data_IF_857277678658
#
_entry.id   IF_857277678658
#
_cell.length_a   1.000
_cell.length_b   1.000
_cell.length_c   1.000
_cell.angle_alpha   90.00
_cell.angle_beta   90.00
_cell.angle_gamma   90.00
#
_symmetry.space_group_name_H-M   'P 1'
#
loop_
_entity.id
_entity.type
_entity.pdbx_description
1 polymer ?
#
# COMPACT_ATOMS: atom_id res chain seq x y z
N UNK A 1 -8.05 -18.04 1.45
CA UNK A 1 -9.26 -17.79 2.31
C UNK A 1 -10.11 -18.51 2.74
N UNK A 2 -10.39 -19.17 3.78
CA UNK A 2 -11.55 -20.49 4.36
C UNK A 2 -11.22 -22.00 3.69
N UNK A 3 -9.79 -22.50 2.73
CA UNK A 3 -9.13 -23.20 2.12
C UNK A 3 -9.33 -22.71 0.74
N UNK A 4 -9.84 -21.99 -0.29
CA UNK A 4 -9.72 -21.40 -1.41
C UNK A 4 -8.42 -20.77 -1.28
N UNK A 5 -7.54 -21.13 -2.21
CA UNK A 5 -6.17 -20.75 -2.46
C UNK A 5 -5.83 -20.34 -3.94
N UNK A 6 -7.61 -20.90 -5.32
CA UNK A 6 -7.17 -20.43 -6.59
C UNK A 6 -7.44 -18.97 -6.49
N UNK A 7 -6.90 -18.45 -7.56
CA UNK A 7 -6.89 -16.47 -7.37
C UNK A 7 -6.92 -15.95 -6.71
N UNK A 8 -5.99 -16.45 -5.47
CA UNK A 8 -5.94 -15.49 -4.28
C UNK A 8 -5.22 -14.41 -4.04
N UNK A 9 -3.81 -14.13 -5.11
CA UNK A 9 -3.05 -13.12 -5.71
C UNK A 9 -4.57 -11.84 -5.88
N UNK A 10 -5.72 -12.13 -6.77
CA UNK A 10 -6.49 -11.34 -7.29
C UNK A 10 -7.83 -11.08 -5.70
N UNK A 11 -7.50 -11.37 -4.96
CA UNK A 11 -8.40 -10.85 -3.67
C UNK A 11 -8.36 -9.32 -2.85
N UNK A 12 -7.62 -8.58 -3.34
CA UNK A 12 -6.96 -7.65 -2.66
C UNK A 12 -7.86 -6.55 -3.73
N UNK A 13 -8.32 -5.58 -2.55
CA UNK A 13 -9.20 -3.97 -2.91
C UNK A 13 -8.12 -3.12 -2.24
N UNK A 14 -8.32 -1.87 -2.47
CA UNK A 14 -7.72 -0.40 -2.19
C UNK A 14 -8.58 0.41 -2.37
N UNK A 15 -9.23 1.27 -1.17
CA UNK A 15 -10.13 2.17 -0.90
C UNK A 15 -11.47 1.51 -2.24
N UNK A 16 -11.73 0.64 -1.81
CA UNK A 16 -13.03 -0.58 -2.62
C UNK A 16 -12.92 -0.60 -3.80
N UNK A 17 -11.87 0.16 -4.43
CA UNK A 17 -11.57 -0.49 -5.73
C UNK A 17 -10.00 -1.49 -5.84
N UNK A 18 -10.58 -2.90 -6.96
CA UNK A 18 -9.61 -4.01 -7.18
C UNK A 18 -8.69 -3.67 -7.55
N UNK A 19 -7.40 -4.30 -6.56
CA UNK A 19 -6.25 -3.93 -7.21
C UNK A 19 -5.99 -4.36 -8.53
N UNK A 20 -5.75 -3.83 -9.65
CA UNK A 20 -5.13 -4.66 -10.91
C UNK A 20 -4.04 -5.18 -10.79
N UNK A 21 -4.19 -6.32 -10.50
CA UNK A 21 -2.93 -6.83 -11.03
C UNK A 21 -2.99 -8.02 -11.94
N UNK A 22 -2.29 -8.49 -13.24
CA UNK A 22 -2.15 -9.52 -13.68
C UNK A 22 -1.94 -11.18 -12.89
N UNK A 23 -2.88 -11.72 -12.51
CA UNK A 23 -2.73 -13.05 -11.58
C UNK A 23 -2.22 -14.09 -12.33
N UNK A 24 -1.58 -14.16 -13.79
CA UNK A 24 -1.27 -14.85 -14.71
C UNK A 24 -0.53 -14.76 -15.11
N UNK A 25 0.28 -13.39 -14.64
CA UNK A 25 1.78 -12.74 -14.52
C UNK A 25 2.33 -12.58 -13.22
N UNK A 26 3.71 -12.04 -13.20
CA UNK A 26 3.83 -11.12 -11.89
C UNK A 26 4.32 -9.92 -11.75
N UNK A 27 3.54 -9.32 -12.35
CA UNK A 27 2.93 -8.30 -12.36
C UNK A 27 1.64 -7.94 -11.50
N UNK A 28 2.00 -8.29 -9.54
CA UNK A 28 0.84 -8.39 -8.85
C UNK A 28 1.47 -6.76 -7.80
N UNK A 29 0.42 -6.08 -7.36
CA UNK A 29 0.73 -5.14 -6.83
C UNK A 29 0.89 -5.09 -5.34
N UNK A 30 1.74 -4.83 -4.31
CA UNK A 30 1.99 -4.49 -3.15
C UNK A 30 2.01 -3.63 -2.42
N UNK A 31 0.80 -3.20 -1.41
CA UNK A 31 1.08 -2.32 -0.83
C UNK A 31 1.57 -2.29 0.53
N UNK A 32 2.35 -1.40 1.05
CA UNK A 32 3.04 -1.23 2.28
C UNK A 32 1.73 -0.99 3.38
N UNK A 33 1.94 -2.17 4.25
CA UNK A 33 1.02 -1.55 5.28
C UNK A 33 0.94 -0.30 5.93
N UNK A 34 2.70 0.48 6.03
CA UNK A 34 2.32 1.89 6.65
C UNK A 34 1.73 2.80 5.98
N UNK A 35 1.44 2.94 4.99
CA UNK A 35 0.29 3.41 3.90
C UNK A 35 -1.42 3.07 4.31
N UNK A 36 -1.40 2.28 5.14
CA UNK A 36 -2.57 1.64 5.27
C UNK A 36 -3.39 2.24 6.55
N UNK A 37 -4.69 2.73 6.89
CA UNK A 37 -4.94 3.09 8.19
C UNK A 37 -5.50 1.31 8.92
N UNK A 38 -6.41 0.73 8.28
CA UNK A 38 -6.82 -0.41 8.37
C UNK A 38 -6.85 -1.30 7.25
N UNK A 39 -7.26 -2.98 7.45
CA UNK A 39 -7.24 -3.84 6.38
C UNK A 39 -8.74 -4.68 7.22
N UNK A 40 -9.31 -5.00 6.66
CA UNK A 40 -10.66 -5.78 6.55
C UNK A 40 -10.71 -7.03 5.92
N UNK A 41 -10.96 -8.01 6.21
CA UNK A 41 -10.91 -9.64 6.11
C UNK A 41 -12.40 -9.70 5.90
N UNK A 42 -13.52 -10.14 4.53
CA UNK A 42 -14.89 -9.92 4.16
C UNK A 42 -14.57 -11.49 3.76
N UNK A 43 -14.87 -12.51 4.66
CA UNK A 43 -15.00 -13.94 4.57
C UNK A 43 -16.48 -14.28 4.08
N UNK A 44 -16.28 -15.35 2.93
CA UNK A 44 -17.44 -15.52 1.83
C UNK A 44 -17.95 -14.91 0.81
N UNK A 45 -18.69 -15.36 0.37
CA UNK A 45 -19.16 -14.81 -1.28
C UNK A 45 -19.61 -13.33 -1.46
N UNK A 46 -18.88 -12.19 -1.56
CA UNK A 46 -18.73 -10.74 -1.78
C UNK A 46 -19.47 -10.28 -2.93
N UNK A 47 -19.55 -10.94 -4.18
CA UNK A 47 -19.62 -10.72 -5.12
C UNK A 47 -20.87 -9.82 -5.74
N UNK A 48 -21.49 -10.20 -4.93
CA UNK A 48 -23.26 -8.97 -5.16
C UNK A 48 -22.50 -7.35 -4.74
N UNK A 49 -21.67 -7.06 -4.50
CA UNK A 49 -20.69 -5.55 -3.75
C UNK A 49 -19.92 -5.81 -4.66
N UNK A 50 -19.02 -6.20 -5.06
CA UNK A 50 -17.47 -6.51 -5.60
C UNK A 50 -16.93 -6.93 -6.69
N UNK A 51 -18.15 -7.62 -7.52
CA UNK A 51 -18.15 -8.20 -8.63
C UNK A 51 -17.34 -9.38 -8.72
N UNK A 52 -16.45 -9.20 -9.54
CA UNK A 52 -15.23 -10.71 -9.43
C UNK A 52 -14.42 -10.61 -8.31
N UNK A 53 -15.01 -11.53 -6.90
CA UNK A 53 -14.62 -11.61 -5.97
C UNK A 53 -14.51 -13.20 -5.66
N UNK A 54 -13.29 -13.66 -5.15
CA UNK A 54 -13.22 -15.25 -4.60
C UNK A 54 -14.52 -15.68 -3.78
N UNK A 55 -14.77 -16.78 -3.92
CA UNK A 55 -16.27 -17.40 -2.92
C UNK A 55 -15.42 -17.69 -1.65
N UNK A 56 -14.01 -17.33 -1.42
CA UNK A 56 -13.54 -17.69 -0.29
C UNK A 56 -13.41 -15.99 0.81
N UNK A 57 -13.53 -15.08 -0.14
CA UNK A 57 -14.03 -13.50 0.52
C UNK A 57 -13.03 -12.90 -0.10
N UNK A 58 -12.70 -11.44 0.51
CA UNK A 58 -11.87 -10.33 -0.28
C UNK A 58 -11.55 -10.03 1.30
N UNK A 59 -9.75 -9.04 0.63
CA UNK A 59 -9.29 -8.31 1.85
C UNK A 59 -9.64 -7.03 1.15
N UNK A 60 -10.23 -6.18 1.78
CA UNK A 60 -10.63 -4.64 1.50
C UNK A 60 -9.28 -3.65 1.99
N UNK A 61 -8.44 -2.61 1.92
CA UNK A 61 -7.39 -1.84 2.54
C UNK A 61 -8.14 -0.86 2.29
N UNK A 62 -8.00 0.65 3.48
CA UNK A 62 -8.17 1.35 3.18
C UNK A 62 -6.97 2.14 3.02
N UNK A 63 -6.76 2.93 2.82
CA UNK A 63 -5.21 4.15 2.50
C UNK A 63 -5.89 4.96 3.59
N UNK A 64 -4.98 5.62 4.23
CA UNK A 64 -4.53 6.51 5.26
C UNK A 64 -5.43 7.93 4.65
N UNK A 65 -5.74 8.59 4.99
CA UNK A 65 -6.31 9.94 4.56
C UNK A 65 -6.04 10.95 5.00
N UNK A 66 -5.73 12.31 4.73
CA UNK A 66 -5.56 13.79 4.63
C UNK A 66 -6.36 14.30 5.64
N UNK A 67 -5.80 14.79 7.00
CA UNK A 67 -6.50 14.77 8.67
C UNK A 67 -6.79 16.64 8.67
N UNK A 68 -7.66 17.19 9.11
CA UNK A 68 -7.94 18.77 8.81
C UNK A 68 -7.11 19.11 10.31
N UNK A 69 -5.88 18.50 10.83
CA UNK A 69 -5.37 18.94 12.08
C UNK A 69 -3.85 18.46 12.09
N UNK A 70 -2.93 19.27 12.36
CA UNK A 70 -1.51 19.02 12.08
C UNK A 70 -1.05 17.54 12.60
N UNK A 71 -0.62 17.08 11.92
CA UNK A 71 -0.16 15.29 12.84
C UNK A 71 1.31 15.77 12.07
N UNK A 72 2.26 14.88 12.32
CA UNK A 72 3.62 14.16 11.74
C UNK A 72 3.84 13.24 12.24
N UNK A 73 4.55 11.78 11.80
CA UNK A 73 5.25 11.10 12.23
C UNK A 73 6.50 10.54 11.34
N UNK A 74 8.03 10.69 12.21
CA UNK A 74 8.81 9.97 11.57
C UNK A 74 9.30 8.51 12.49
N UNK A 75 9.36 7.75 11.61
CA UNK A 75 9.28 6.38 12.44
C UNK A 75 11.38 5.85 11.52
N UNK A 76 11.74 5.37 12.43
CA UNK A 76 13.07 4.57 11.53
C UNK A 76 13.07 3.25 12.61
N UNK A 77 13.91 2.63 11.66
CA UNK A 77 13.66 0.89 12.24
C UNK A 77 15.36 0.27 11.52
N UNK A 78 15.77 -1.03 12.30
CA UNK A 78 16.86 -1.36 12.17
C UNK A 78 16.36 -3.14 13.00
N UNK A 79 16.87 -3.89 11.70
CA UNK A 79 16.57 -5.53 12.70
C UNK A 79 17.76 -6.23 11.86
N UNK A 80 17.90 -7.51 12.02
CA UNK A 80 18.35 -8.46 11.10
C UNK A 80 18.85 -8.76 10.00
N UNK A 81 19.48 -9.46 9.13
CA UNK A 81 19.38 -9.47 8.04
C UNK A 81 19.96 -7.84 7.27
N UNK A 82 20.83 -7.41 8.02
CA UNK A 82 21.04 -5.92 7.86
C UNK A 82 20.20 -4.78 7.28
N UNK A 83 18.91 -5.15 7.96
CA UNK A 83 17.69 -4.66 7.67
C UNK A 83 17.59 -3.01 8.32
N UNK A 84 17.01 -2.58 7.57
CA UNK A 84 16.95 -1.20 7.83
C UNK A 84 15.98 -0.26 7.03
N UNK A 85 14.95 0.68 7.91
CA UNK A 85 14.01 1.64 7.38
C UNK A 85 13.92 3.04 8.12
N UNK A 86 13.14 3.61 7.22
CA UNK A 86 12.91 5.13 7.29
C UNK A 86 11.61 5.24 6.72
N UNK A 87 10.48 5.90 7.41
CA UNK A 87 9.29 6.15 7.05
C UNK A 87 9.01 7.71 7.68
N UNK A 88 8.15 8.39 6.77
CA UNK A 88 7.21 9.79 7.38
C UNK A 88 6.37 9.71 7.15
N UNK A 89 5.26 10.38 7.84
CA UNK A 89 3.50 10.57 7.45
C UNK A 89 3.37 12.33 7.68
N UNK A 90 2.91 13.17 6.90
CA UNK A 90 2.88 14.30 7.71
C UNK A 90 1.44 15.16 6.97
N UNK A 91 0.65 15.22 8.18
CA UNK A 91 -0.72 15.60 7.41
C UNK A 91 -1.26 17.06 8.50
N UNK A 92 -2.13 17.85 7.35
CA UNK A 92 -2.55 18.91 8.02
C UNK A 92 -3.40 19.83 7.14
N UNK A 93 -4.25 20.67 7.18
CA UNK A 93 -4.64 21.69 6.43
C UNK A 93 -3.41 22.44 5.94
N UNK A 94 -4.19 22.85 4.56
CA UNK A 94 -3.38 24.18 3.86
C UNK A 94 -3.98 25.93 3.38
N UNK A 95 -5.14 25.83 4.60
CA UNK A 95 -5.99 27.23 4.61
C UNK A 95 -6.40 27.29 5.88
N UNK A 96 -6.72 28.36 6.12
CA UNK A 96 -7.28 28.77 7.10
C UNK A 96 -8.49 28.68 7.98
N UNK A 97 -8.96 28.33 6.59
CA UNK A 97 -11.04 27.66 6.25
C UNK A 97 -10.83 26.20 6.81
N UNK A 98 -9.62 25.64 7.04
CA UNK A 98 -9.73 24.08 7.00
C UNK A 98 -10.77 23.58 6.04
N UNK A 99 -10.41 23.89 4.78
CA UNK A 99 -11.18 23.11 3.50
C UNK A 99 -10.36 22.67 2.86
N UNK A 100 -9.09 22.64 3.02
CA UNK A 100 -8.00 22.11 1.92
C UNK A 100 -7.34 21.26 3.22
N UNK A 101 -7.11 19.68 2.85
CA UNK A 101 -5.89 18.87 3.81
C UNK A 101 -4.99 18.45 2.49
N UNK A 102 -3.95 18.33 3.61
CA UNK A 102 -3.04 17.52 2.33
C UNK A 102 -2.45 15.97 3.64
N UNK A 103 -1.85 14.99 2.39
CA UNK A 103 -0.95 13.87 3.29
C UNK A 103 0.13 13.70 2.70
N UNK A 104 1.40 13.45 3.02
CA UNK A 104 2.12 13.06 2.38
C UNK A 104 3.10 11.70 3.36
N UNK A 105 2.86 10.83 2.55
CA UNK A 105 3.29 9.43 3.51
C UNK A 105 4.39 9.19 2.94
N UNK A 106 5.55 8.55 3.19
CA UNK A 106 7.22 8.28 2.62
C UNK A 106 7.52 7.17 2.75
N UNK A 107 8.12 5.97 2.62
CA UNK A 107 8.99 4.63 3.51
C UNK A 107 10.39 4.44 2.20
N UNK A 108 10.98 4.53 2.54
CA UNK A 108 12.35 3.65 2.58
C UNK A 108 12.84 2.58 3.06
N UNK A 109 12.87 1.40 2.62
CA UNK A 109 13.19 0.13 3.45
C UNK A 109 14.15 -0.73 2.52
N UNK A 110 14.88 -0.85 2.78
CA UNK A 110 16.13 -2.57 2.72
C UNK A 110 16.55 -3.71 3.32
N UNK A 111 16.76 -4.38 3.08
CA UNK A 111 17.27 -5.54 3.87
C UNK A 111 17.34 -7.19 2.81
N UNK A 112 19.05 -7.60 3.41
CA UNK A 112 18.94 -8.87 2.75
C UNK A 112 18.23 -10.08 3.33
N UNK A 113 17.51 -10.91 2.52
CA UNK A 113 16.79 -12.01 2.64
C UNK A 113 17.55 -13.34 3.56
N UNK A 114 16.30 -14.14 3.80
CA UNK A 114 17.04 -15.55 4.70
C UNK A 114 18.29 -16.33 3.36
N UNK A 115 17.57 -16.32 2.38
CA UNK A 115 18.15 -16.59 1.30
C UNK A 115 19.27 -15.92 0.28
N UNK A 116 20.54 -16.65 0.41
CA UNK A 116 21.80 -15.60 0.27
C UNK A 116 21.80 -15.65 -1.85
N UNK A 117 22.31 -14.55 -2.53
CA UNK A 117 22.23 -13.21 -2.01
C UNK A 117 21.51 -12.68 -2.43
N UNK A 118 20.30 -12.79 -2.02
CA UNK A 118 19.33 -11.72 -2.71
C UNK A 118 18.76 -10.75 -1.63
N UNK A 119 18.41 -9.35 -2.37
CA UNK A 119 18.49 -8.17 -1.21
C UNK A 119 16.76 -7.70 -1.60
N UNK A 120 16.34 -7.45 -1.01
CA UNK A 120 15.03 -6.55 -1.02
C UNK A 120 14.83 -5.06 -0.91
N UNK A 121 15.07 -4.12 -1.89
CA UNK A 121 14.78 -2.89 -1.66
C UNK A 121 13.26 -2.19 -2.20
N UNK A 122 12.63 -1.33 -1.29
CA UNK A 122 11.13 -0.81 -1.89
C UNK A 122 11.58 0.87 -1.05
N UNK A 123 11.37 1.64 -2.36
CA UNK A 123 10.91 2.70 -2.09
C UNK A 123 9.22 3.68 -2.87
N UNK A 124 8.77 3.88 -1.81
CA UNK A 124 6.95 4.42 -2.17
C UNK A 124 6.54 5.28 -1.29
N UNK A 125 5.93 5.97 -1.85
CA UNK A 125 5.27 7.98 -1.28
C UNK A 125 3.72 7.70 -2.09
N UNK A 126 3.23 8.88 -1.51
CA UNK A 126 1.58 8.48 -1.54
C UNK A 126 1.61 9.68 -1.11
N UNK A 127 1.29 11.28 -2.18
CA UNK A 127 0.79 12.22 -1.68
C UNK A 127 -0.67 11.99 -1.87
N UNK A 128 -1.53 12.89 -0.88
CA UNK A 128 -2.47 13.04 -1.33
C UNK A 128 -3.02 14.33 -0.73
N UNK A 129 -4.58 14.61 -1.39
CA UNK A 129 -4.69 16.51 -1.51
C UNK A 129 -6.34 15.85 -1.08
N UNK A 130 -7.05 16.55 0.21
CA UNK A 130 -8.40 16.49 0.16
C UNK A 130 -9.26 17.88 0.45
N UNK A 131 -10.02 18.32 -0.92
CA UNK A 131 -10.39 19.74 -0.84
C UNK A 131 -11.79 19.32 -0.96
N UNK A 132 -12.69 20.13 0.56
CA UNK A 132 -14.24 19.98 0.78
C UNK A 132 -14.38 21.25 0.09
N UNK A 133 -15.22 21.20 -1.43
CA UNK A 133 -15.52 22.45 -1.97
C UNK A 133 -16.38 23.02 -1.59
N UNK A 134 -17.02 22.46 -1.34
CA UNK A 134 -18.61 22.78 -0.43
C UNK A 134 -18.93 21.73 0.77
N UNK A 135 -19.98 22.29 1.70
CA UNK A 135 -20.32 21.70 3.08
C UNK A 135 -21.16 19.70 2.35
N UNK A 136 -20.66 19.75 1.19
CA UNK A 136 -21.70 18.94 0.22
C UNK A 136 -21.28 18.18 -0.61
N UNK A 137 -19.72 18.72 -0.77
CA UNK A 137 -19.05 17.95 -2.34
C UNK A 137 -17.46 18.02 -1.56
N UNK A 138 -16.90 16.95 -1.07
CA UNK A 138 -15.23 16.98 -1.03
C UNK A 138 -14.91 16.23 -2.65
N UNK A 139 -13.37 16.69 -2.52
CA UNK A 139 -13.03 16.23 -3.44
C UNK A 139 -11.65 15.28 -3.41
N UNK A 140 -11.01 14.33 -3.32
CA UNK A 140 -9.86 13.79 -2.51
C UNK A 140 -8.80 13.24 -4.07
N UNK A 141 -7.81 13.69 -4.14
CA UNK A 141 -6.92 13.39 -4.70
C UNK A 141 -5.87 12.35 -4.69
N UNK A 142 -5.34 11.31 -5.05
CA UNK A 142 -4.61 10.17 -4.74
C UNK A 142 -3.67 9.32 -5.22
N UNK A 143 -2.13 9.90 -5.11
CA UNK A 143 -1.30 9.34 -6.28
C UNK A 143 -0.16 7.80 -5.22
N UNK A 144 -0.09 6.85 -5.36
CA UNK A 144 0.94 6.07 -4.77
C UNK A 144 1.67 5.64 -5.53
N UNK A 145 2.99 5.78 -5.53
CA UNK A 145 4.32 5.26 -6.05
C UNK A 145 5.06 4.18 -5.95
N UNK A 146 5.56 3.61 -5.86
CA UNK A 146 6.29 2.48 -5.30
C UNK A 146 7.69 2.12 -6.82
N UNK A 147 8.82 2.48 -5.70
CA UNK A 147 10.13 1.42 -6.85
C UNK A 147 10.18 0.27 -6.13
N UNK A 148 10.71 -0.77 -6.63
CA UNK A 148 11.18 -1.98 -6.14
C UNK A 148 12.73 -2.15 -6.67
N UNK A 149 13.28 -1.66 -6.62
CA UNK A 149 14.45 -2.10 -7.63
C UNK A 149 15.14 -3.05 -7.53
N UNK A 150 14.79 -3.76 -6.21
CA UNK A 150 15.55 -5.62 -5.92
C UNK A 150 13.87 -5.84 -5.37
N UNK A 151 13.25 -6.62 -5.78
CA UNK A 151 12.29 -7.75 -5.73
C UNK A 151 12.80 -9.13 -5.42
N UNK A 152 12.48 -9.77 -4.14
CA UNK A 152 12.86 -11.01 -3.58
C UNK A 152 12.08 -11.63 -5.13
N UNK A 153 10.54 -11.66 -5.60
CA UNK A 153 9.72 -12.40 -6.55
C UNK A 153 10.29 -12.49 -8.09
N UNK A 154 11.16 -11.63 -8.59
CA UNK A 154 11.54 -11.27 -10.12
C UNK A 154 12.75 -12.04 -10.15
N UNK A 155 12.56 -12.93 -10.83
CA UNK A 155 13.44 -14.10 -11.68
C UNK A 155 14.64 -13.84 -12.16
N UNK A 156 14.23 -12.50 -12.40
CA UNK A 156 15.41 -11.69 -13.56
C UNK A 156 16.56 -11.30 -12.78
N UNK A 157 16.65 -11.09 -11.05
CA UNK A 157 18.22 -11.12 -10.67
C UNK A 157 19.02 -12.10 -10.59
N UNK A 158 20.11 -11.93 -11.59
CA UNK A 158 21.42 -12.55 -12.02
C UNK A 158 22.19 -13.01 -10.89
N UNK A 159 21.99 -14.65 -10.00
CA UNK A 159 22.29 -14.77 -9.14
C UNK A 159 24.11 -14.96 -9.71
N UNK A 160 24.83 -13.69 -9.09
CA UNK A 160 26.42 -13.81 -9.13
C UNK A 160 26.62 -15.15 -8.76
N UNK A 161 27.47 -15.64 -9.59
CA UNK A 161 28.08 -16.79 -9.16
C UNK A 161 29.55 -16.46 -8.74
N UNK A 162 29.42 -17.53 -7.26
CA UNK A 162 31.01 -17.26 -6.89
C UNK A 162 31.72 -17.94 -7.53
#
# INVERSE_FOLDING_TARGET
>A
MRGFSDGSLSNTFLDGLKLMGDANSYSSLVIDPYFLDNLEVVKGPASVLYGRASPGGLVSMTSKRPEFEDSGEIRVGVGNNAQRSAAFDLTGPLDDERRLAFRLTGKASAADTQFGPVEEKRYAIAPQLTWDITDATSLTLHAYLQKDPRAAITPACPMKAR
#
